data_IF_537387279540
#
_entry.id   IF_537387279540
#
_cell.length_a   1.000
_cell.length_b   1.000
_cell.length_c   1.000
_cell.angle_alpha   90.00
_cell.angle_beta   90.00
_cell.angle_gamma   90.00
#
_symmetry.space_group_name_H-M   'P 1'
#
loop_
_entity.id
_entity.type
_entity.pdbx_description
1 polymer ?
#
# COMPACT_ATOMS: atom_id res chain seq x y z
N UNK A 1 -41.15 41.91 11.49
CA UNK A 1 -40.92 41.56 13.03
C UNK A 1 -40.78 40.02 12.56
N UNK A 2 -39.41 39.29 12.85
CA UNK A 2 -39.41 37.98 13.12
C UNK A 2 -40.07 37.07 11.70
N UNK A 3 -39.24 36.08 11.93
CA UNK A 3 -38.33 35.07 11.95
C UNK A 3 -37.37 34.79 11.06
N UNK A 4 -35.69 34.38 12.53
CA UNK A 4 -35.08 33.94 12.86
C UNK A 4 -35.41 32.67 12.79
N UNK A 5 -34.71 31.51 11.63
CA UNK A 5 -34.43 30.56 12.17
C UNK A 5 -33.33 29.70 11.38
N UNK A 6 -32.18 30.28 12.02
CA UNK A 6 -30.29 29.24 11.96
C UNK A 6 -31.15 27.91 11.61
N UNK A 7 -30.53 27.08 11.04
CA UNK A 7 -29.57 25.92 11.48
C UNK A 7 -29.77 24.71 9.91
N UNK A 8 -28.40 24.30 10.11
CA UNK A 8 -27.87 22.99 9.27
C UNK A 8 -28.30 23.13 7.99
N UNK A 9 -27.00 22.47 7.33
CA UNK A 9 -26.35 21.56 7.31
C UNK A 9 -25.11 22.33 6.22
N UNK A 10 -24.00 22.48 7.72
CA UNK A 10 -22.88 21.91 6.85
C UNK A 10 -22.05 20.51 7.03
N UNK A 11 -22.90 19.83 6.18
CA UNK A 11 -22.54 18.42 5.73
C UNK A 11 -20.98 18.44 5.37
N UNK A 12 -20.18 18.20 6.01
CA UNK A 12 -18.87 18.03 5.31
C UNK A 12 -18.88 16.68 4.68
N UNK A 13 -18.69 16.89 3.30
CA UNK A 13 -18.12 15.54 2.44
C UNK A 13 -16.72 15.01 2.24
N UNK A 14 -16.30 14.98 3.56
CA UNK A 14 -14.73 14.13 3.72
C UNK A 14 -14.94 12.90 3.80
N UNK A 15 -15.59 11.91 2.35
CA UNK A 15 -15.66 10.67 2.33
C UNK A 15 -14.36 10.26 1.41
N UNK A 16 -12.88 10.30 2.34
CA UNK A 16 -12.57 8.85 2.85
C UNK A 16 -12.05 7.94 2.29
N UNK A 17 -10.77 8.06 1.32
CA UNK A 17 -9.69 7.00 1.29
C UNK A 17 -10.09 5.48 0.61
N UNK A 18 -10.79 5.65 -0.70
CA UNK A 18 -10.80 4.40 -1.34
C UNK A 18 -9.75 3.61 -1.62
N UNK A 19 -9.00 3.42 -0.98
CA UNK A 19 -8.09 2.00 -0.89
C UNK A 19 -8.65 0.70 -0.40
N UNK A 20 -8.65 0.41 -1.49
CA UNK A 20 -9.07 -1.18 -2.00
C UNK A 20 -7.99 -2.20 -0.94
N UNK A 21 -8.09 -2.15 0.19
CA UNK A 21 -7.85 -2.66 1.69
C UNK A 21 -7.76 -4.51 1.12
N UNK A 22 -7.30 -5.45 0.74
CA UNK A 22 -6.89 -6.76 0.92
C UNK A 22 -7.47 -7.05 2.40
N UNK A 23 -8.49 -8.39 2.55
CA UNK A 23 -8.84 -8.01 3.18
C UNK A 23 -8.03 -8.77 4.42
N UNK A 24 -7.81 -7.94 5.36
CA UNK A 24 -7.05 -8.31 6.75
C UNK A 24 -7.18 -9.61 7.79
N UNK A 25 -8.42 -10.24 7.44
CA UNK A 25 -8.56 -11.52 8.28
C UNK A 25 -8.08 -12.51 7.08
N UNK A 26 -7.95 -12.40 5.72
CA UNK A 26 -7.25 -13.33 5.31
C UNK A 26 -5.56 -12.88 4.90
N UNK A 27 -5.05 -12.15 6.35
CA UNK A 27 -3.56 -11.96 6.44
C UNK A 27 -2.81 -11.26 5.58
N UNK A 28 -3.82 -9.89 4.32
CA UNK A 28 -2.95 -9.06 4.07
C UNK A 28 -2.78 -7.76 4.21
N UNK A 29 -1.65 -6.93 4.65
CA UNK A 29 -1.01 -5.98 4.99
C UNK A 29 -0.79 -4.80 4.82
N UNK A 30 -1.25 -4.07 4.96
CA UNK A 30 -0.85 -2.57 4.14
C UNK A 30 0.85 -2.49 4.29
N UNK A 31 1.65 -2.28 3.57
CA UNK A 31 3.00 -1.91 3.71
C UNK A 31 3.79 -1.00 2.43
N UNK A 32 4.76 -0.56 2.88
CA UNK A 32 5.65 -0.03 1.80
C UNK A 32 7.01 -0.27 1.97
N UNK A 33 7.22 -0.33 0.24
CA UNK A 33 8.62 -0.97 -0.35
C UNK A 33 9.79 0.55 0.93
N UNK A 34 11.25 0.16 1.56
CA UNK A 34 12.14 0.64 1.87
C UNK A 34 12.97 0.18 1.05
N UNK A 35 13.23 -0.97 0.48
CA UNK A 35 14.60 -1.28 -0.10
C UNK A 35 14.47 -2.22 -1.02
N UNK A 36 15.49 -2.56 -2.10
CA UNK A 36 14.82 -2.78 -3.21
C UNK A 36 16.77 -3.54 -3.59
N UNK A 37 16.87 -4.92 -4.29
CA UNK A 37 18.52 -5.12 -4.04
C UNK A 37 18.09 -6.68 -4.68
N UNK A 38 19.52 -7.36 -4.11
CA UNK A 38 19.35 -8.84 -3.84
C UNK A 38 18.84 -9.51 -2.82
N UNK A 39 18.80 -10.58 -3.19
CA UNK A 39 18.30 -11.40 -1.79
C UNK A 39 19.49 -11.40 -1.06
N UNK A 40 20.65 -12.01 -1.45
CA UNK A 40 22.09 -12.54 -0.45
C UNK A 40 22.34 -10.96 0.24
N UNK A 41 21.72 -9.66 -0.19
CA UNK A 41 22.28 -8.52 0.48
C UNK A 41 21.55 -8.12 1.16
N UNK A 42 19.86 -8.19 1.26
CA UNK A 42 18.72 -8.03 1.80
C UNK A 42 18.30 -8.48 2.98
N UNK A 43 17.67 -10.46 2.75
CA UNK A 43 17.54 -10.78 3.14
C UNK A 43 17.60 -10.37 4.97
N UNK A 44 19.06 -10.55 5.53
CA UNK A 44 19.29 -10.69 6.87
C UNK A 44 18.93 -9.26 7.25
N UNK A 45 18.35 -8.25 6.74
CA UNK A 45 17.61 -7.06 7.31
C UNK A 45 16.30 -7.28 7.47
N UNK A 46 15.35 -8.29 6.59
CA UNK A 46 14.64 -8.02 7.34
C UNK A 46 13.32 -8.84 8.68
N UNK A 47 12.75 -8.77 9.45
CA UNK A 47 12.04 -9.42 10.49
C UNK A 47 11.87 -10.36 10.24
N UNK A 48 11.12 -10.99 8.80
CA UNK A 48 10.69 -12.61 8.24
C UNK A 48 11.25 -12.29 7.10
N UNK A 49 12.24 -13.47 6.90
CA UNK A 49 12.38 -13.51 4.79
C UNK A 49 11.93 -15.20 4.71
N UNK A 50 11.07 -14.14 3.38
CA UNK A 50 10.39 -15.33 2.85
C UNK A 50 10.70 -15.77 1.27
N UNK A 51 11.80 -15.38 0.85
CA UNK A 51 13.01 -16.00 -0.06
C UNK A 51 12.36 -15.47 -1.38
N UNK A 52 13.34 -15.32 -2.46
CA UNK A 52 13.23 -15.86 -3.46
C UNK A 52 13.18 -17.00 -4.59
N UNK A 53 12.80 -17.01 -5.48
CA UNK A 53 13.44 -17.93 -6.57
C UNK A 53 14.45 -17.57 -7.37
N UNK A 54 15.48 -18.26 -7.14
CA UNK A 54 16.88 -18.15 -7.97
C UNK A 54 17.89 -17.75 -7.48
N UNK A 55 17.57 -18.23 -5.72
CA UNK A 55 19.32 -17.92 -4.61
C UNK A 55 18.83 -16.60 -4.51
N UNK A 56 20.40 -16.51 -4.06
CA UNK A 56 21.47 -14.88 -3.04
C UNK A 56 20.97 -14.10 -4.08
N UNK A 57 21.53 -13.95 -5.45
CA UNK A 57 21.18 -13.21 -6.87
C UNK A 57 19.76 -12.89 -7.24
N UNK A 58 19.15 -13.37 -6.88
CA UNK A 58 17.38 -13.12 -6.97
C UNK A 58 17.12 -11.73 -6.55
N UNK A 59 16.03 -11.03 -7.47
CA UNK A 59 15.59 -9.87 -6.84
C UNK A 59 14.85 -9.83 -5.90
N UNK A 60 14.99 -8.91 -5.35
CA UNK A 60 14.23 -9.22 -3.37
C UNK A 60 13.85 -7.63 -3.16
N UNK A 61 12.99 -7.43 -2.59
CA UNK A 61 12.60 -6.35 -1.99
C UNK A 61 11.92 -6.49 -0.13
N UNK A 62 11.98 -5.46 0.58
CA UNK A 62 11.96 -5.18 1.68
C UNK A 62 10.97 -4.11 2.00
N UNK A 63 9.73 -4.74 2.35
CA UNK A 63 8.83 -4.09 2.79
C UNK A 63 8.22 -3.93 4.04
N UNK A 64 7.94 -2.81 4.74
CA UNK A 64 7.96 -2.62 6.20
C UNK A 64 6.72 -2.42 6.05
N UNK A 65 5.32 -2.82 7.29
CA UNK A 65 4.26 -2.02 7.59
C UNK A 65 3.95 -0.85 7.59
N UNK A 66 2.81 0.04 7.25
CA UNK A 66 2.19 0.74 7.48
C UNK A 66 1.60 1.04 8.72
N UNK A 67 1.71 2.05 8.91
CA UNK A 67 0.88 2.62 10.87
C UNK A 67 1.02 1.79 11.47
N UNK A 68 2.05 1.42 11.68
CA UNK A 68 2.93 0.09 13.29
C UNK A 68 3.13 1.28 14.00
N UNK A 69 3.58 2.25 13.70
CA UNK A 69 4.57 2.91 14.44
C UNK A 69 6.25 2.80 14.28
N UNK A 70 7.48 3.26 15.42
CA UNK A 70 8.53 2.82 15.53
C UNK A 70 9.15 1.74 15.60
N UNK A 71 8.45 0.95 15.23
CA UNK A 71 8.67 -1.17 15.37
C UNK A 71 7.98 -1.83 14.80
N UNK A 72 7.44 -1.21 13.45
CA UNK A 72 6.50 -1.85 12.48
C UNK A 72 7.90 -3.30 12.01
N UNK A 73 7.37 -4.13 11.42
CA UNK A 73 7.48 -5.23 11.56
C UNK A 73 8.25 -5.21 9.83
N UNK A 74 9.08 -5.69 8.95
CA UNK A 74 9.82 -6.29 8.15
C UNK A 74 9.36 -7.29 7.35
N UNK A 75 8.88 -7.62 5.72
CA UNK A 75 9.00 -8.53 5.51
C UNK A 75 9.56 -8.94 4.37
N UNK A 76 10.77 -9.67 3.39
CA UNK A 76 11.17 -9.50 2.55
C UNK A 76 11.11 -10.38 1.64
N UNK A 77 10.67 -10.49 0.63
CA UNK A 77 10.75 -11.29 -0.24
C UNK A 77 10.81 -10.57 -2.07
N UNK A 78 11.34 -12.07 -3.07
CA UNK A 78 11.21 -12.28 -4.09
C UNK A 78 10.16 -11.88 -4.96
N UNK A 79 8.52 -11.88 -4.34
CA UNK A 79 7.55 -12.54 -5.49
C UNK A 79 7.13 -11.14 -5.67
N UNK A 80 7.31 -10.46 -6.66
CA UNK A 80 6.89 -9.48 -7.34
C UNK A 80 5.26 -9.86 -7.99
N UNK A 81 4.80 -8.60 -8.33
CA UNK A 81 4.04 -8.52 -9.09
C UNK A 81 4.37 -8.64 -10.76
N UNK A 82 3.45 -9.73 -11.14
CA UNK A 82 4.32 -10.16 -12.46
C UNK A 82 4.03 -9.19 -13.94
N UNK A 83 3.66 -7.87 -13.55
CA UNK A 83 3.68 -6.82 -14.45
C UNK A 83 3.95 -5.58 -14.11
N UNK A 84 4.94 -5.24 -12.98
CA UNK A 84 4.90 -4.01 -12.40
C UNK A 84 6.81 -3.87 -12.34
N UNK A 85 7.10 -3.06 -12.39
CA UNK A 85 8.49 -2.89 -11.93
C UNK A 85 8.29 -2.12 -10.12
N UNK A 86 8.70 -2.74 -9.59
CA UNK A 86 8.65 -2.36 -8.22
C UNK A 86 9.51 -1.35 -7.36
N UNK A 87 9.36 -0.44 -7.11
CA UNK A 87 10.18 1.04 -6.40
C UNK A 87 9.77 1.58 -4.92
N UNK A 88 11.39 1.69 -4.22
CA UNK A 88 11.40 2.17 -3.00
C UNK A 88 10.07 3.28 -3.24
N UNK A 89 9.11 3.12 -2.10
CA UNK A 89 8.52 3.82 -1.29
C UNK A 89 7.23 3.86 -1.91
N UNK A 90 7.20 2.49 -2.69
CA UNK A 90 5.59 2.08 -3.58
C UNK A 90 4.83 1.82 -2.10
N UNK A 91 3.14 1.71 -2.18
CA UNK A 91 2.05 1.45 -1.34
C UNK A 91 1.91 0.33 -1.88
N UNK A 92 2.44 -0.60 -0.95
CA UNK A 92 2.06 -2.54 -1.84
C UNK A 92 1.11 -2.87 -0.53
N UNK A 93 0.50 -3.94 -0.75
CA UNK A 93 0.06 -4.94 0.42
C UNK A 93 0.67 -6.65 0.58
N UNK A 94 0.87 -6.68 1.18
CA UNK A 94 1.81 -8.28 1.96
C UNK A 94 1.08 -9.23 2.51
N UNK A 95 0.88 -10.12 1.87
CA UNK A 95 0.26 -11.18 2.66
C UNK A 95 1.43 -12.31 3.91
N UNK A 96 1.10 -11.93 5.28
CA UNK A 96 1.92 -12.12 6.26
C UNK A 96 1.42 -13.73 6.37
N UNK A 97 0.80 -14.37 6.13
CA UNK A 97 0.32 -15.75 6.08
C UNK A 97 0.29 -16.40 5.33
N UNK A 98 0.88 -16.11 4.01
CA UNK A 98 1.52 -16.90 2.34
C UNK A 98 2.88 -15.95 2.04
N UNK A 99 3.87 -16.87 2.28
CA UNK A 99 4.74 -15.93 1.72
C UNK A 99 4.65 -16.31 0.04
N UNK A 100 4.37 -17.66 -0.35
CA UNK A 100 3.73 -17.60 -2.07
C UNK A 100 3.64 -16.54 -2.76
N UNK A 101 2.38 -15.64 -1.51
CA UNK A 101 1.89 -14.85 -2.46
C UNK A 101 2.50 -13.70 -2.78
N UNK A 102 2.57 -13.19 -4.37
CA UNK A 102 3.05 -11.81 -4.79
C UNK A 102 2.94 -10.95 -4.31
N UNK A 103 3.46 -10.24 -4.28
CA UNK A 103 3.61 -8.68 -3.18
C UNK A 103 1.74 -8.05 -4.57
N UNK A 104 1.28 -7.38 -4.14
CA UNK A 104 0.31 -6.50 -4.41
C UNK A 104 0.58 -5.27 -4.57
N UNK A 105 0.19 -4.21 -5.73
CA UNK A 105 0.59 -2.85 -5.67
C UNK A 105 -0.45 -2.69 -5.30
N UNK A 106 -1.10 -1.22 -4.10
CA UNK A 106 -1.55 -0.67 -4.17
C UNK A 106 -1.76 0.47 -4.86
N UNK A 107 -3.16 0.27 -5.61
CA UNK A 107 -3.63 1.36 -6.84
C UNK A 107 -3.11 2.89 -6.19
N UNK A 108 -2.13 3.61 -7.47
CA UNK A 108 -1.95 4.86 -7.20
C UNK A 108 -2.99 5.87 -6.90
N UNK A 109 -3.29 6.34 -5.83
CA UNK A 109 -4.58 7.27 -5.03
C UNK A 109 -3.98 8.71 -6.14
N UNK A 110 -4.55 8.72 -7.35
CA UNK A 110 -4.82 9.65 -8.14
C UNK A 110 -4.83 9.48 -10.06
N UNK A 111 -6.40 8.84 -10.19
CA UNK A 111 -6.65 8.91 -11.70
C UNK A 111 -8.07 9.01 -11.21
N UNK A 112 -8.93 9.72 -10.28
CA UNK A 112 -10.53 10.33 -10.57
C UNK A 112 -10.32 11.06 -10.95
N UNK A 113 -10.71 11.26 -12.27
CA UNK A 113 -10.89 12.06 -13.86
C UNK A 113 -11.55 13.26 -12.80
N UNK A 114 -11.15 14.36 -12.50
CA UNK A 114 -11.47 15.20 -12.47
C UNK A 114 -12.28 15.88 -13.61
N UNK A 115 -14.05 15.28 -14.40
CA UNK A 115 -14.64 15.98 -15.20
C UNK A 115 -14.39 17.57 -14.94
N UNK A 116 -13.74 18.51 -14.45
CA UNK A 116 -13.91 19.89 -14.49
C UNK A 116 -14.52 21.00 -15.85
N UNK A 117 -15.51 20.52 -15.82
CA UNK A 117 -15.90 20.94 -17.16
C UNK A 117 -17.41 22.25 -16.87
N UNK A 118 -16.96 23.41 -16.24
CA UNK A 118 -17.53 24.73 -16.24
C UNK A 118 -17.62 25.63 -17.54
N UNK A 119 -18.25 26.20 -17.48
CA UNK A 119 -19.52 26.99 -17.47
C UNK A 119 -20.86 27.14 -18.25
N UNK A 120 -21.49 28.19 -17.45
CA UNK A 120 -22.89 28.54 -17.73
C UNK A 120 -22.77 29.55 -18.74
N UNK A 121 -24.33 29.65 -19.93
CA UNK A 121 -24.71 30.61 -19.89
C UNK A 121 -26.47 30.50 -19.85
#
# INVERSE_FOLDING_TARGET
>A
MRSALLCALMLGGCSAFDAHSFDRSAGWRAAQVVSIGKMGELAATADRDCGADGGAAAPYAVVRYRNGGVHTRSIGTGRWPAAAELKVGDAVEVNILDCAAPLALAAPAGQSGSSSGTPSR
#
